data_IF_685983788635
#
_entry.id   IF_685983788635
#
_cell.length_a   1.000
_cell.length_b   1.000
_cell.length_c   1.000
_cell.angle_alpha   90.00
_cell.angle_beta   90.00
_cell.angle_gamma   90.00
#
_symmetry.space_group_name_H-M   'P 1'
#
loop_
_entity.id
_entity.type
_entity.pdbx_description
1 polymer ?
#
# COMPACT_ATOMS: atom_id res chain seq x y z
N UNK A 1 -5.95 -37.60 2.05
CA UNK A 1 -6.83 -36.51 2.49
C UNK A 1 -8.08 -36.40 2.38
N UNK A 2 -9.23 -36.47 3.51
CA UNK A 2 -10.97 -36.34 3.41
C UNK A 2 -10.79 -34.88 2.24
N UNK A 3 -12.03 -35.33 1.55
CA UNK A 3 -12.33 -34.30 0.96
C UNK A 3 -13.45 -33.23 1.94
N UNK A 4 -13.21 -32.34 2.43
CA UNK A 4 -14.53 -31.00 2.79
C UNK A 4 -15.35 -30.53 1.95
N UNK A 5 -16.19 -31.46 1.37
CA UNK A 5 -16.98 -30.53 0.57
C UNK A 5 -18.35 -30.03 1.80
N UNK A 6 -18.02 -28.87 1.84
CA UNK A 6 -19.75 -28.10 2.00
C UNK A 6 -20.30 -28.07 3.55
N UNK A 7 -19.12 -28.28 4.48
CA UNK A 7 -19.33 -27.86 5.83
C UNK A 7 -19.00 -26.44 6.33
N UNK A 8 -20.18 -25.52 6.53
CA UNK A 8 -19.91 -24.18 7.47
C UNK A 8 -18.88 -24.79 8.45
N UNK A 9 -17.83 -24.40 8.70
CA UNK A 9 -17.05 -24.41 10.16
C UNK A 9 -18.03 -24.33 11.07
N UNK A 10 -18.18 -25.40 11.63
CA UNK A 10 -18.79 -24.61 13.07
C UNK A 10 -17.76 -25.24 13.94
N UNK A 11 -17.52 -24.20 15.08
CA UNK A 11 -16.95 -24.29 15.95
C UNK A 11 -17.81 -24.93 17.10
N UNK A 12 -17.44 -25.97 17.97
CA UNK A 12 -18.04 -25.94 19.25
C UNK A 12 -18.17 -25.30 19.94
N UNK A 13 -18.78 -24.87 20.81
CA UNK A 13 -18.81 -23.88 22.48
C UNK A 13 -17.86 -24.03 23.02
N UNK A 14 -17.22 -25.05 23.59
CA UNK A 14 -15.69 -24.59 23.53
C UNK A 14 -14.70 -24.63 23.60
N UNK A 15 -14.67 -24.68 21.70
CA UNK A 15 -13.41 -23.97 21.05
C UNK A 15 -13.90 -22.32 20.99
N UNK A 16 -15.23 -22.24 20.61
CA UNK A 16 -15.36 -20.90 21.11
C UNK A 16 -15.57 -19.87 21.97
N UNK A 17 -15.39 -20.52 23.26
CA UNK A 17 -14.72 -19.90 24.68
C UNK A 17 -13.35 -20.31 24.91
N UNK A 18 -13.05 -21.27 23.98
CA UNK A 18 -11.28 -20.95 24.55
C UNK A 18 -10.81 -19.77 23.46
N UNK A 19 -11.30 -19.77 22.77
CA UNK A 19 -11.08 -18.64 21.46
C UNK A 19 -10.92 -17.14 22.20
N UNK A 20 -12.08 -17.31 22.96
CA UNK A 20 -12.61 -15.74 23.96
C UNK A 20 -11.46 -15.65 24.77
N UNK A 21 -11.36 -16.78 25.79
CA UNK A 21 -10.75 -16.69 26.80
C UNK A 21 -9.12 -16.45 27.06
N UNK A 22 -8.24 -16.82 25.21
CA UNK A 22 -7.09 -16.73 24.96
C UNK A 22 -6.86 -15.72 23.57
N UNK A 23 -7.74 -14.86 24.00
CA UNK A 23 -8.03 -13.50 22.66
C UNK A 23 -6.24 -12.90 22.01
N UNK A 24 -5.70 -13.02 23.38
CA UNK A 24 -4.52 -11.78 23.23
C UNK A 24 -3.18 -13.13 23.84
N UNK A 25 -4.02 -14.06 23.75
CA UNK A 25 -2.42 -15.68 23.83
C UNK A 25 -1.71 -15.48 22.93
N UNK A 26 -0.06 -15.85 22.59
CA UNK A 26 1.10 -16.24 22.08
C UNK A 26 0.47 -17.98 20.87
N UNK A 27 -0.05 -17.47 19.96
CA UNK A 27 -0.47 -18.59 19.19
C UNK A 27 0.39 -19.92 19.27
N UNK A 28 1.85 -19.89 18.95
CA UNK A 28 2.58 -20.67 18.72
C UNK A 28 2.95 -21.55 19.88
N UNK A 29 2.60 -20.86 21.46
CA UNK A 29 2.40 -21.32 22.98
C UNK A 29 0.94 -22.22 22.41
N UNK A 30 0.34 -21.36 22.06
CA UNK A 30 -1.29 -22.39 22.12
C UNK A 30 -1.46 -23.74 21.81
N UNK A 31 -0.89 -23.46 20.35
CA UNK A 31 -0.41 -24.56 20.01
C UNK A 31 0.05 -25.72 20.12
N UNK A 32 1.26 -25.67 21.01
CA UNK A 32 1.76 -26.62 21.96
C UNK A 32 1.30 -27.23 22.78
N UNK A 33 0.46 -26.77 23.03
CA UNK A 33 -0.55 -27.15 24.36
C UNK A 33 -1.95 -28.21 23.95
N UNK A 34 -2.04 -28.02 23.20
CA UNK A 34 -3.07 -29.04 22.32
C UNK A 34 -3.91 -30.43 23.23
N UNK A 35 -2.42 -31.01 23.57
CA UNK A 35 -3.09 -32.02 24.41
C UNK A 35 -3.53 -32.19 25.93
N UNK A 36 -3.90 -30.87 25.85
CA UNK A 36 -4.25 -30.21 27.60
C UNK A 36 -5.64 -29.78 27.48
N UNK A 37 -6.36 -29.77 26.03
CA UNK A 37 -7.81 -28.84 25.64
C UNK A 37 -8.27 -30.17 24.74
N UNK A 38 -8.72 -31.16 25.07
CA UNK A 38 -9.11 -32.69 23.99
C UNK A 38 -10.00 -32.44 23.36
N UNK A 39 -10.85 -31.38 24.13
CA UNK A 39 -12.38 -30.64 23.55
C UNK A 39 -12.48 -29.30 22.42
N UNK A 40 -10.99 -29.37 22.58
CA UNK A 40 -11.05 -27.49 21.59
C UNK A 40 -10.67 -28.38 20.38
N UNK A 41 -11.37 -27.57 19.58
CA UNK A 41 -10.15 -27.79 17.98
C UNK A 41 -9.06 -26.84 17.96
N UNK A 42 -8.28 -27.11 18.41
CA UNK A 42 -6.77 -26.35 18.33
C UNK A 42 -6.75 -25.73 17.27
N UNK A 43 -6.38 -26.72 16.02
CA UNK A 43 -5.75 -26.06 14.67
C UNK A 43 -7.28 -24.68 14.69
N UNK A 44 -8.36 -24.82 14.63
CA UNK A 44 -9.26 -24.04 14.40
C UNK A 44 -9.02 -22.50 15.38
N UNK A 45 -8.81 -22.70 16.54
CA UNK A 45 -8.53 -21.84 17.69
C UNK A 45 -7.67 -21.10 17.41
N UNK A 46 -6.64 -21.28 17.13
CA UNK A 46 -4.89 -20.85 16.74
C UNK A 46 -5.09 -19.83 15.50
N UNK A 47 -6.15 -20.38 14.58
CA UNK A 47 -6.36 -19.88 13.17
C UNK A 47 -7.24 -18.08 13.35
N UNK A 48 -8.45 -18.93 14.16
CA UNK A 48 -9.35 -17.53 14.93
C UNK A 48 -8.70 -16.87 15.38
N UNK A 49 -7.49 -17.13 16.76
CA UNK A 49 -7.27 -16.05 17.54
C UNK A 49 -5.80 -15.29 17.08
N UNK A 50 -5.17 -15.77 16.01
CA UNK A 50 -4.41 -14.78 15.20
C UNK A 50 -4.94 -14.27 14.04
N UNK A 51 -5.84 -14.72 13.28
CA UNK A 51 -6.45 -13.92 12.67
C UNK A 51 -7.56 -12.60 12.92
N UNK A 52 -7.98 -12.74 14.46
CA UNK A 52 -8.64 -11.86 15.10
C UNK A 52 -7.21 -10.64 15.70
N UNK A 53 -6.19 -11.57 15.96
CA UNK A 53 -5.09 -10.24 16.33
C UNK A 53 -4.85 -9.36 15.74
N UNK A 54 -4.39 -10.15 14.19
CA UNK A 54 -4.25 -9.17 12.81
C UNK A 54 -5.18 -8.26 12.51
N UNK A 55 -6.17 -9.17 12.60
CA UNK A 55 -7.52 -7.53 12.58
C UNK A 55 -7.78 -6.72 13.40
N UNK A 56 -7.29 -6.66 14.63
CA UNK A 56 -6.97 -5.43 15.51
C UNK A 56 -7.25 -4.36 15.08
N UNK A 57 -5.24 -4.29 14.91
CA UNK A 57 -4.59 -3.07 13.98
C UNK A 57 -4.64 -3.17 12.32
N UNK A 58 -5.26 -4.30 11.68
CA UNK A 58 -5.14 -4.18 9.81
C UNK A 58 -6.58 -3.97 9.73
N UNK A 59 -8.12 -4.37 10.18
CA UNK A 59 -9.24 -4.17 9.97
C UNK A 59 -10.10 -4.12 11.06
N UNK A 60 -10.18 -2.89 11.55
CA UNK A 60 -10.58 -2.95 12.98
C UNK A 60 -12.09 -2.83 13.12
N UNK A 61 -13.14 -2.28 11.94
CA UNK A 61 -14.40 -2.22 11.42
C UNK A 61 -14.68 -4.08 12.18
N UNK A 62 -13.80 -4.73 11.19
CA UNK A 62 -13.97 -5.95 11.26
C UNK A 62 -13.36 -7.08 12.53
N UNK A 63 -12.52 -6.83 13.59
CA UNK A 63 -12.17 -6.77 14.84
C UNK A 63 -13.58 -6.55 15.85
N UNK A 64 -13.87 -5.50 15.50
CA UNK A 64 -15.54 -5.12 16.58
C UNK A 64 -16.66 -6.05 16.42
N UNK A 65 -16.39 -6.64 15.02
CA UNK A 65 -17.99 -7.33 14.69
C UNK A 65 -17.92 -8.79 15.24
N UNK A 66 -18.72 -8.99 16.16
CA UNK A 66 -18.85 -10.53 16.72
C UNK A 66 -19.24 -11.43 15.68
N UNK A 67 -18.55 -12.58 16.09
CA UNK A 67 -18.64 -14.14 15.16
C UNK A 67 -18.16 -13.83 14.09
N UNK A 68 -17.27 -13.04 13.18
CA UNK A 68 -16.33 -13.04 12.45
C UNK A 68 -16.00 -13.65 12.43
N UNK A 69 -15.39 -14.96 11.12
CA UNK A 69 -14.36 -15.96 10.71
C UNK A 69 -13.39 -15.11 10.12
N UNK A 70 -11.94 -16.07 10.78
CA UNK A 70 -10.81 -15.65 10.01
C UNK A 70 -10.29 -16.87 8.93
N UNK A 71 -9.51 -16.61 8.04
CA UNK A 71 -8.59 -17.58 7.17
C UNK A 71 -7.58 -17.46 7.65
N UNK A 72 -7.09 -18.63 7.17
CA UNK A 72 -5.48 -18.62 7.26
C UNK A 72 -4.87 -17.69 7.48
N UNK A 73 -3.70 -17.20 8.18
CA UNK A 73 -2.68 -16.45 8.33
C UNK A 73 -2.32 -16.02 7.35
N UNK A 74 -1.84 -16.82 6.08
CA UNK A 74 -1.44 -16.03 4.74
C UNK A 74 -2.39 -15.06 3.97
N UNK A 75 -3.62 -15.48 3.95
CA UNK A 75 -5.05 -14.41 3.51
C UNK A 75 -4.99 -13.49 4.12
N UNK A 76 -4.62 -13.28 5.58
CA UNK A 76 -4.76 -12.11 6.65
C UNK A 76 -3.87 -11.31 6.49
N UNK A 77 -2.29 -11.91 5.97
CA UNK A 77 -1.53 -10.92 5.65
C UNK A 77 -1.32 -10.10 4.54
N UNK A 78 -2.49 -10.76 3.47
CA UNK A 78 -2.40 -10.39 2.20
C UNK A 78 -3.40 -9.69 2.04
N UNK A 79 -4.67 -9.71 2.59
CA UNK A 79 -5.74 -9.00 2.33
C UNK A 79 -5.38 -7.09 2.47
N UNK A 80 -6.10 -6.21 1.91
CA UNK A 80 -6.13 -4.94 2.31
C UNK A 80 -6.48 -4.58 3.60
N UNK A 81 -5.94 -3.27 3.85
CA UNK A 81 -5.89 -2.23 5.62
C UNK A 81 -7.46 -2.13 5.49
N UNK A 82 -8.12 -1.41 6.31
CA UNK A 82 -8.97 -0.95 6.25
C UNK A 82 -8.82 0.30 5.58
N UNK A 83 -7.77 1.17 5.69
CA UNK A 83 -7.64 2.70 5.14
C UNK A 83 -7.10 2.35 4.09
N UNK A 84 -6.83 1.07 3.47
CA UNK A 84 -6.51 0.77 1.91
C UNK A 84 -8.32 0.61 0.92
N UNK A 85 -8.94 -0.26 2.00
CA UNK A 85 -10.51 -0.48 1.23
C UNK A 85 -10.96 1.02 1.67
N UNK A 86 -11.62 1.56 2.67
CA UNK A 86 -12.16 2.92 2.41
C UNK A 86 -11.71 3.75 1.28
N UNK A 87 -10.15 3.76 1.26
CA UNK A 87 -9.76 4.57 0.04
C UNK A 87 -10.35 4.01 -1.45
N UNK A 88 -10.27 3.05 -1.73
CA UNK A 88 -11.10 2.10 -2.45
C UNK A 88 -12.58 2.49 -2.70
N UNK A 89 -13.48 2.08 -1.92
CA UNK A 89 -14.20 2.57 -1.66
C UNK A 89 -14.93 4.14 -2.25
N UNK A 90 -13.89 4.62 -1.71
CA UNK A 90 -14.42 6.35 -1.98
C UNK A 90 -14.41 6.90 -3.74
N UNK A 91 -13.42 5.80 -4.71
CA UNK A 91 -13.52 5.86 -6.15
C UNK A 91 -14.03 5.38 -6.99
N UNK A 92 -15.28 5.06 -6.21
CA UNK A 92 -16.44 4.17 -6.71
C UNK A 92 -17.89 4.21 -6.46
N UNK A 93 -18.89 4.11 -6.88
CA UNK A 93 -19.85 4.36 -6.87
C UNK A 93 -21.11 3.76 -7.65
N UNK A 94 -22.33 3.67 -7.70
CA UNK A 94 -23.06 2.95 -9.04
C UNK A 94 -24.67 2.55 -8.43
N UNK A 95 -24.79 1.44 -8.95
CA UNK A 95 -26.27 0.03 -8.64
C UNK A 95 -25.90 -0.77 -8.13
N UNK A 96 -24.66 -1.29 -9.30
CA UNK A 96 -24.16 -2.66 -9.55
C UNK A 96 -22.28 -2.81 -9.51
N UNK A 97 -22.27 -3.85 -8.52
CA UNK A 97 -20.98 -4.03 -8.69
C UNK A 97 -20.11 -5.74 -8.74
N UNK A 98 -19.65 -5.60 -9.09
CA UNK A 98 -18.56 -7.18 -8.85
C UNK A 98 -16.68 -6.82 -8.39
N UNK A 99 -16.78 -7.93 -7.79
CA UNK A 99 -15.54 -8.34 -7.43
C UNK A 99 -14.99 -9.59 -8.03
N UNK A 100 -14.01 -9.60 -8.70
CA UNK A 100 -13.71 -10.74 -9.69
C UNK A 100 -12.76 -11.85 -9.03
N UNK A 101 -11.80 -11.31 -7.58
CA UNK A 101 -10.90 -11.71 -6.82
C UNK A 101 -11.22 -11.75 -5.47
N UNK A 102 -12.19 -12.05 -5.29
CA UNK A 102 -12.68 -11.35 -4.12
C UNK A 102 -11.73 -11.80 -2.82
N UNK A 103 -11.30 -12.96 -2.48
CA UNK A 103 -10.29 -12.85 -1.32
C UNK A 103 -10.79 -13.55 -0.19
N UNK A 104 -10.41 -12.34 0.72
CA UNK A 104 -10.91 -12.75 2.04
C UNK A 104 -12.00 -11.60 2.44
N UNK A 105 -12.14 -11.27 1.01
CA UNK A 105 -13.63 -9.90 1.08
C UNK A 105 -13.30 -8.57 1.65
N UNK A 106 -12.54 -8.25 2.06
CA UNK A 106 -11.91 -7.16 2.88
C UNK A 106 -12.47 -5.64 1.61
N UNK A 107 -12.07 -5.51 0.44
CA UNK A 107 -11.80 -4.77 -0.15
C UNK A 107 -13.86 -4.60 -0.58
N UNK A 108 -13.74 -5.79 -1.38
CA UNK A 108 -15.57 -5.93 -1.56
C UNK A 108 -16.37 -5.67 -0.38
N UNK A 109 -16.47 -5.93 0.88
CA UNK A 109 -17.11 -5.39 2.40
C UNK A 109 -17.07 -4.05 2.02
N UNK A 110 -15.83 -3.20 1.62
CA UNK A 110 -16.11 -1.70 2.02
C UNK A 110 -16.93 -1.15 0.47
N UNK A 111 -16.11 -1.61 -0.69
CA UNK A 111 -16.67 -1.16 -2.03
C UNK A 111 -18.23 -0.98 -2.17
N UNK A 112 -18.75 -2.67 -1.39
CA UNK A 112 -20.09 -3.03 -2.01
C UNK A 112 -21.26 -2.20 -1.07
N UNK A 113 -20.75 -1.24 -0.25
CA UNK A 113 -21.32 -0.38 0.80
C UNK A 113 -22.02 0.85 -0.27
N UNK A 114 -21.33 1.44 -1.47
CA UNK A 114 -21.58 2.22 -2.65
C UNK A 114 -22.71 1.55 -3.37
N UNK A 115 -23.06 0.43 -3.57
CA UNK A 115 -24.07 -0.43 -4.23
C UNK A 115 -25.14 -0.59 -3.86
N UNK A 116 -26.21 -0.91 -4.83
CA UNK A 116 -27.49 -1.50 -4.09
C UNK A 116 -27.09 -3.06 -4.55
N UNK A 117 -26.41 -3.46 -5.56
CA UNK A 117 -25.93 -4.65 -6.04
C UNK A 117 -25.06 -5.70 -6.21
N UNK A 118 -24.61 -6.12 -5.27
CA UNK A 118 -22.68 -6.16 -5.15
C UNK A 118 -22.43 -8.39 -5.38
N UNK A 119 -21.50 -8.38 -6.01
CA UNK A 119 -21.14 -9.55 -6.65
C UNK A 119 -19.67 -10.06 -5.86
N UNK A 120 -19.68 -10.61 -5.53
CA UNK A 120 -17.76 -11.68 -4.81
C UNK A 120 -17.92 -12.31 -5.44
N UNK A 121 -16.76 -12.96 -6.51
CA UNK A 121 -16.82 -14.16 -7.68
C UNK A 121 -15.07 -14.61 -6.63
N UNK A 122 -15.19 -16.14 -6.41
CA UNK A 122 -13.81 -16.24 -5.72
C UNK A 122 -13.68 -18.12 -5.66
N UNK A 123 -12.46 -18.31 -6.57
CA UNK A 123 -11.88 -19.53 -6.92
C UNK A 123 -12.01 -20.66 -5.58
N UNK A 124 -11.81 -20.25 -4.23
CA UNK A 124 -11.31 -20.78 -3.05
C UNK A 124 -12.64 -21.29 -2.44
N UNK A 125 -13.38 -22.54 -2.41
CA UNK A 125 -14.26 -22.48 -1.48
C UNK A 125 -14.51 -22.28 -0.52
N UNK A 126 -13.55 -22.29 0.49
CA UNK A 126 -13.22 -22.38 1.70
C UNK A 126 -13.43 -20.38 1.71
N UNK A 127 -12.79 -19.72 1.17
CA UNK A 127 -12.72 -18.10 1.20
C UNK A 127 -14.37 -17.75 0.89
N UNK A 128 -15.03 -18.53 -0.13
CA UNK A 128 -16.66 -18.53 -0.13
C UNK A 128 -17.68 -18.74 0.60
N UNK A 129 -17.18 -19.61 1.62
CA UNK A 129 -17.80 -19.94 2.76
C UNK A 129 -17.67 -19.04 3.79
N UNK A 130 -16.50 -18.40 4.35
CA UNK A 130 -16.11 -17.43 5.40
C UNK A 130 -16.64 -16.13 4.74
N UNK A 131 -17.03 -15.66 3.11
CA UNK A 131 -17.47 -15.00 2.62
C UNK A 131 -19.30 -14.72 3.28
N UNK A 132 -19.95 -15.76 2.77
CA UNK A 132 -21.10 -15.83 3.11
C UNK A 132 -21.69 -15.56 5.01
N UNK A 133 -20.68 -16.60 5.36
CA UNK A 133 -20.82 -16.35 6.84
C UNK A 133 -20.38 -14.81 7.42
N UNK A 134 -19.55 -13.81 6.59
CA UNK A 134 -19.16 -12.68 7.08
C UNK A 134 -19.89 -11.65 6.77
N UNK A 135 -20.10 -11.51 5.70
CA UNK A 135 -21.29 -10.54 4.75
C UNK A 135 -22.13 -10.09 5.43
N UNK A 136 -23.24 -11.36 5.89
CA UNK A 136 -24.80 -10.95 6.82
C UNK A 136 -24.42 -10.12 8.32
N UNK A 137 -23.16 -10.70 8.67
CA UNK A 137 -22.82 -10.18 10.61
C UNK A 137 -22.08 -8.51 10.34
N UNK A 138 -21.65 -8.29 8.86
CA UNK A 138 -21.36 -6.61 8.51
C UNK A 138 -22.44 -6.34 8.20
N UNK A 139 -23.51 -6.79 8.33
CA UNK A 139 -24.91 -5.92 7.42
C UNK A 139 -25.02 -5.87 5.99
N UNK A 140 -24.04 -6.86 5.39
CA UNK A 140 -23.76 -6.35 4.24
C UNK A 140 -24.91 -7.39 3.20
N UNK A 141 -25.36 -7.44 2.08
CA UNK A 141 -26.37 -8.16 1.13
C UNK A 141 -25.42 -7.99 -0.32
N UNK A 142 -24.42 -9.63 -0.03
CA UNK A 142 -23.53 -9.94 -1.10
C UNK A 142 -23.84 -11.09 -1.79
N UNK A 143 -23.65 -11.18 -3.52
CA UNK A 143 -24.23 -12.52 -4.02
C UNK A 143 -22.54 -13.07 -3.99
N UNK A 144 -22.41 -14.49 -3.42
CA UNK A 144 -21.10 -15.28 -3.34
C UNK A 144 -21.39 -16.25 -4.72
N UNK A 145 -20.37 -16.37 -5.20
CA UNK A 145 -20.41 -17.22 -6.73
C UNK A 145 -19.33 -17.66 -6.13
N UNK A 146 -18.72 -19.05 -5.93
CA UNK A 146 -17.97 -19.95 -6.06
C UNK A 146 -17.46 -20.53 -7.07
N UNK A 147 -16.69 -19.63 -8.20
CA UNK A 147 -16.45 -19.47 -9.51
C UNK A 147 -15.18 -19.59 -10.00
N UNK A 148 -14.54 -18.98 -11.07
CA UNK A 148 -13.71 -18.31 -11.70
C UNK A 148 -13.59 -17.13 -12.02
N UNK A 149 -13.08 -15.95 -11.69
CA UNK A 149 -13.41 -14.64 -12.23
C UNK A 149 -13.82 -14.55 -13.34
N UNK A 150 -12.67 -14.82 -14.28
CA UNK A 150 -12.66 -14.82 -15.82
C UNK A 150 -13.63 -15.71 -16.55
N UNK A 151 -14.23 -16.68 -15.97
CA UNK A 151 -14.89 -17.80 -16.58
C UNK A 151 -16.41 -16.67 -16.57
N UNK A 152 -16.91 -16.08 -14.96
CA UNK A 152 -17.68 -15.50 -14.57
C UNK A 152 -17.91 -14.25 -15.06
N UNK A 153 -16.69 -13.58 -15.42
CA UNK A 153 -17.03 -12.15 -16.20
C UNK A 153 -17.22 -12.78 -18.08
N UNK A 154 -16.73 -13.26 -18.59
CA UNK A 154 -17.34 -13.99 -19.60
C UNK A 154 -18.67 -14.01 -19.82
N UNK A 155 -19.50 -14.48 -18.67
CA UNK A 155 -20.84 -14.61 -18.93
C UNK A 155 -21.69 -13.75 -18.24
N UNK A 156 -21.39 -12.79 -17.23
CA UNK A 156 -22.29 -11.96 -16.67
C UNK A 156 -22.77 -10.35 -17.23
N UNK A 157 -23.65 -10.12 -16.93
CA UNK A 157 -24.30 -8.89 -17.70
C UNK A 157 -23.02 -7.95 -17.22
N UNK A 158 -23.44 -6.40 -17.62
CA UNK A 158 -22.52 -5.72 -17.49
C UNK A 158 -23.28 -4.98 -16.91
N UNK A 159 -21.69 -4.46 -15.73
CA UNK A 159 -22.27 -3.56 -14.03
C UNK A 159 -21.46 -2.01 -14.35
N UNK A 160 -21.64 -1.53 -13.63
CA UNK A 160 -21.37 0.18 -13.26
C UNK A 160 -19.85 -0.26 -12.90
N UNK A 161 -19.35 -0.87 -11.88
CA UNK A 161 -17.91 -0.74 -11.68
C UNK A 161 -17.67 -2.65 -11.52
N UNK A 162 -16.34 -2.76 -12.01
CA UNK A 162 -16.14 -4.40 -11.78
C UNK A 162 -14.15 -4.06 -10.85
N UNK A 163 -14.27 -4.97 -9.91
CA UNK A 163 -12.62 -4.77 -9.28
C UNK A 163 -12.07 -5.86 -9.31
N UNK A 164 -10.77 -5.60 -9.89
CA UNK A 164 -9.81 -7.11 -9.61
C UNK A 164 -8.44 -7.04 -8.57
N UNK A 165 -8.03 -7.34 -8.28
CA UNK A 165 -6.60 -7.81 -7.43
C UNK A 165 -5.99 -8.95 -7.75
N UNK A 166 -5.44 -9.01 -8.87
CA UNK A 166 -4.70 -10.14 -9.56
C UNK A 166 -3.78 -10.61 -9.07
N UNK A 167 -3.37 -11.79 -8.48
CA UNK A 167 -2.24 -12.48 -7.95
C UNK A 167 -1.30 -12.33 -8.82
N UNK A 168 0.13 -12.77 -8.24
CA UNK A 168 0.82 -12.82 -8.57
C UNK A 168 1.08 -14.28 -9.00
N UNK A 169 1.52 -14.73 -10.30
CA UNK A 169 1.50 -16.22 -11.34
C UNK A 169 2.79 -16.62 -9.76
N UNK A 170 2.94 -17.58 -8.96
CA UNK A 170 3.87 -18.15 -8.08
C UNK A 170 4.49 -19.59 -9.03
N UNK A 171 5.47 -18.89 -10.22
CA UNK A 171 6.10 -19.84 -11.02
C UNK A 171 7.53 -19.82 -10.87
N UNK A 172 8.47 -18.59 -10.60
CA UNK A 172 9.56 -18.56 -10.86
C UNK A 172 9.94 -17.42 -9.87
N UNK A 173 11.07 -17.84 -8.57
CA UNK A 173 11.03 -17.19 -7.96
C UNK A 173 11.85 -15.59 -8.62
N UNK A 174 11.19 -14.98 -9.28
CA UNK A 174 12.00 -13.72 -10.15
C UNK A 174 11.15 -12.20 -9.22
N UNK A 175 11.79 -11.06 -9.58
CA UNK A 175 10.93 -10.32 -9.18
C UNK A 175 9.24 -9.98 -9.76
N UNK A 176 8.67 -10.06 -9.81
CA UNK A 176 7.37 -9.78 -10.69
C UNK A 176 7.43 -8.17 -11.24
N UNK A 177 7.93 -8.09 -12.63
CA UNK A 177 7.53 -6.54 -12.79
C UNK A 177 6.71 -6.15 -13.78
N UNK A 178 5.66 -7.21 -14.58
CA UNK A 178 4.84 -7.01 -15.59
C UNK A 178 3.49 -7.29 -14.78
N UNK A 179 2.63 -6.54 -16.08
CA UNK A 179 0.96 -6.97 -15.56
C UNK A 179 0.36 -8.35 -16.35
N UNK A 180 1.60 -8.96 -17.40
CA UNK A 180 0.93 -9.96 -17.92
C UNK A 180 1.48 -11.45 -17.09
N UNK A 181 2.17 -10.96 -15.58
CA UNK A 181 2.59 -11.95 -14.65
C UNK A 181 1.49 -12.35 -13.83
N UNK A 182 0.26 -11.23 -13.36
CA UNK A 182 -0.63 -11.49 -12.83
C UNK A 182 -1.42 -12.57 -13.30
N UNK A 183 -2.64 -12.96 -12.07
CA UNK A 183 -3.60 -13.99 -12.56
C UNK A 183 -4.63 -13.22 -12.22
N UNK A 184 -5.71 -12.93 -12.27
CA UNK A 184 -5.70 -12.73 -14.14
C UNK A 184 -5.24 -11.64 -14.57
N UNK A 185 -4.75 -12.09 -16.04
CA UNK A 185 -3.60 -11.50 -16.79
C UNK A 185 -4.32 -9.96 -17.62
N UNK A 186 -4.97 -8.84 -16.41
CA UNK A 186 -6.01 -7.98 -17.35
C UNK A 186 -5.64 -7.23 -18.64
N UNK A 187 -4.05 -7.47 -18.90
CA UNK A 187 -3.30 -7.04 -20.26
C UNK A 187 -4.26 -7.27 -21.89
N UNK A 188 -4.33 -8.74 -21.49
CA UNK A 188 -4.83 -9.79 -22.07
C UNK A 188 -6.46 -9.42 -21.76
N UNK A 189 -7.22 -9.46 -20.63
CA UNK A 189 -8.82 -9.21 -20.89
C UNK A 189 -9.40 -7.58 -20.52
N UNK A 190 -8.33 -6.82 -20.70
CA UNK A 190 -9.03 -5.07 -21.24
C UNK A 190 -9.97 -4.89 -21.76
N UNK A 191 -10.08 -5.06 -22.88
CA UNK A 191 -11.76 -4.82 -24.10
C UNK A 191 -12.73 -5.69 -22.97
N UNK A 192 -12.01 -6.69 -22.73
CA UNK A 192 -13.46 -7.49 -21.94
C UNK A 192 -13.83 -6.85 -20.84
N UNK A 193 -13.05 -6.77 -19.77
CA UNK A 193 -13.53 -5.74 -18.68
C UNK A 193 -14.12 -4.31 -19.64
N UNK A 194 -13.32 -3.70 -20.03
CA UNK A 194 -14.13 -2.14 -20.31
C UNK A 194 -15.49 -2.37 -21.20
N UNK A 195 -15.27 -3.69 -21.75
CA UNK A 195 -16.72 -3.95 -22.69
C UNK A 195 -18.07 -4.41 -21.50
N UNK A 196 -17.38 -4.54 -19.82
CA UNK A 196 -18.46 -5.63 -19.39
C UNK A 196 -18.73 -4.54 -17.95
N UNK A 197 -17.93 -3.13 -17.94
CA UNK A 197 -17.98 -2.16 -16.64
C UNK A 197 -18.04 -1.05 -17.73
N UNK A 198 -18.48 -0.03 -17.03
CA UNK A 198 -18.03 1.63 -17.32
C UNK A 198 -16.86 2.02 -16.55
N UNK A 199 -16.50 1.64 -15.07
CA UNK A 199 -15.28 1.77 -14.38
C UNK A 199 -14.89 0.36 -14.42
N UNK A 200 -13.41 0.10 -14.24
CA UNK A 200 -12.66 -0.87 -13.89
C UNK A 200 -11.80 -0.31 -12.49
N UNK A 201 -11.35 -0.82 -11.71
CA UNK A 201 -10.71 -0.59 -10.51
C UNK A 201 -9.95 -1.97 -10.16
N UNK A 202 -8.24 -1.99 -10.64
CA UNK A 202 -7.60 -2.67 -10.89
C UNK A 202 -6.69 -2.26 -9.56
N UNK A 203 -5.97 -3.42 -8.83
CA UNK A 203 -5.39 -3.16 -7.65
C UNK A 203 -4.18 -3.88 -7.60
N UNK A 204 -2.68 -3.57 -7.87
CA UNK A 204 -1.82 -4.28 -8.12
C UNK A 204 -0.53 -4.04 -6.69
N UNK A 205 0.43 -4.88 -7.32
CA UNK A 205 1.57 -4.99 -5.85
C UNK A 205 1.88 -3.42 -6.05
N UNK A 206 2.77 -2.79 -5.03
CA UNK A 206 3.87 -1.58 -5.06
C UNK A 206 5.05 -2.06 -5.81
N UNK A 207 5.35 -3.76 -5.73
CA UNK A 207 6.41 -4.02 -6.25
C UNK A 207 6.21 -3.56 -8.12
N UNK A 208 5.14 -3.39 -8.77
CA UNK A 208 4.91 -3.89 -10.33
C UNK A 208 5.31 -2.53 -10.50
N UNK A 209 6.03 -2.04 -12.14
CA UNK A 209 6.59 -0.82 -12.80
C UNK A 209 5.21 -0.67 -13.65
N UNK A 210 5.17 0.55 -12.86
CA UNK A 210 3.91 1.45 -13.31
C UNK A 210 3.72 1.65 -14.94
N UNK A 211 5.44 2.21 -15.47
CA UNK A 211 5.63 2.83 -16.55
C UNK A 211 5.38 1.54 -17.82
N UNK A 212 6.22 0.14 -17.06
CA UNK A 212 5.38 -0.74 -17.86
C UNK A 212 4.16 -1.10 -18.20
N UNK A 213 3.03 -1.18 -17.14
CA UNK A 213 2.05 -1.77 -17.01
C UNK A 213 0.96 -0.26 -18.05
N UNK A 214 0.99 0.81 -17.88
CA UNK A 214 1.26 1.67 -18.64
C UNK A 214 1.16 1.88 -19.97
N UNK A 215 2.10 1.22 -20.62
CA UNK A 215 2.43 0.62 -22.32
C UNK A 215 1.59 -0.46 -22.71
N UNK A 216 1.36 -1.33 -21.57
CA UNK A 216 0.74 -2.50 -21.88
C UNK A 216 -0.76 -2.35 -21.84
N UNK A 217 -1.59 -1.71 -20.93
CA UNK A 217 -2.65 -1.03 -21.29
C UNK A 217 -3.11 0.17 -21.91
N UNK A 218 -4.42 0.33 -22.43
CA UNK A 218 -4.87 1.58 -23.57
C UNK A 218 -5.83 2.15 -22.91
N UNK A 219 -6.79 1.81 -21.79
CA UNK A 219 -7.76 2.02 -21.35
C UNK A 219 -7.80 2.78 -19.64
N UNK A 220 -6.33 2.88 -19.38
CA UNK A 220 -6.29 3.64 -18.24
C UNK A 220 -6.38 5.49 -18.10
N UNK A 221 -7.37 5.57 -17.56
CA UNK A 221 -7.87 6.71 -17.18
C UNK A 221 -7.36 7.73 -16.09
N UNK A 222 -6.84 6.66 -14.88
CA UNK A 222 -6.35 7.24 -13.79
C UNK A 222 -5.43 6.22 -13.29
N UNK A 223 -4.76 6.66 -12.45
CA UNK A 223 -3.89 6.32 -11.75
C UNK A 223 -3.67 6.34 -10.03
N UNK A 224 -3.80 5.80 -9.02
CA UNK A 224 -3.93 5.94 -7.66
C UNK A 224 -2.58 5.32 -7.44
N UNK A 225 -1.35 5.91 -6.40
CA UNK A 225 -0.39 5.40 -5.79
C UNK A 225 -0.96 5.34 -4.21
N UNK A 226 -0.92 4.73 -3.80
CA UNK A 226 -1.71 4.80 -2.16
C UNK A 226 -0.46 4.33 -1.05
N UNK A 227 0.08 5.63 -0.14
CA UNK A 227 1.24 5.11 0.80
C UNK A 227 0.09 5.09 1.82
N UNK A 228 0.39 4.45 3.06
CA UNK A 228 0.06 4.42 4.15
C UNK A 228 1.44 4.80 5.46
N UNK A 229 1.42 5.53 6.50
CA UNK A 229 2.21 5.73 7.24
C UNK A 229 3.60 6.05 5.99
N UNK A 230 3.91 6.96 4.96
CA UNK A 230 4.86 6.62 4.42
C UNK A 230 5.39 5.22 3.47
N UNK A 231 4.47 4.82 3.55
CA UNK A 231 5.22 3.34 3.02
C UNK A 231 3.92 3.06 1.93
N UNK A 232 4.55 2.70 0.70
CA UNK A 232 3.79 2.40 -0.43
C UNK A 232 2.95 1.00 -0.22
N UNK A 233 1.62 0.84 -0.21
CA UNK A 233 1.16 -0.51 -0.09
C UNK A 233 0.27 -0.80 -1.44
N UNK A 234 -0.35 -0.59 -2.23
CA UNK A 234 -0.46 -0.46 -3.51
C UNK A 234 -0.98 0.77 -4.53
N UNK A 235 -0.49 0.16 -6.22
CA UNK A 235 -1.11 0.54 -6.93
C UNK A 235 -2.38 0.22 -7.25
N UNK A 236 -3.15 1.48 -7.39
CA UNK A 236 -5.01 0.98 -8.74
C UNK A 236 -4.89 1.98 -9.79
N UNK A 237 -5.30 1.22 -10.76
CA UNK A 237 -5.33 1.44 -12.02
C UNK A 237 -7.30 1.68 -12.43
N UNK A 238 -7.25 2.76 -12.65
CA UNK A 238 -8.87 2.75 -13.32
C UNK A 238 -9.47 2.83 -15.06
N UNK A 239 -9.91 1.54 -15.09
CA UNK A 239 -10.05 1.31 -16.98
C UNK A 239 -11.10 1.79 -17.32
N UNK A 240 -11.48 2.78 -18.21
CA UNK A 240 -12.77 3.32 -18.91
C UNK A 240 -12.70 3.13 -20.43
N UNK A 241 -13.57 3.19 -21.15
CA UNK A 241 -13.37 3.31 -22.58
C UNK A 241 -13.44 4.66 -22.91
N UNK A 242 -12.03 5.05 -23.33
CA UNK A 242 -11.90 6.54 -23.30
C UNK A 242 -11.92 7.08 -24.51
N UNK A 243 -11.94 8.15 -25.13
CA UNK A 243 -11.44 8.53 -26.66
C UNK A 243 -9.48 8.28 -26.79
N UNK A 244 -9.82 7.88 -27.35
CA UNK A 244 -7.82 7.79 -27.88
C UNK A 244 -6.76 8.65 -27.41
N UNK A 245 -7.17 9.63 -26.96
CA UNK A 245 -6.36 11.09 -26.27
C UNK A 245 -5.95 11.95 -25.13
N UNK A 246 -6.77 10.97 -24.59
CA UNK A 246 -7.20 11.19 -22.51
C UNK A 246 -5.93 10.92 -22.11
N UNK A 247 -5.43 12.46 -21.40
CA UNK A 247 -4.42 12.65 -20.56
C UNK A 247 -4.43 11.54 -19.14
N UNK A 248 -3.52 10.72 -19.10
CA UNK A 248 -3.93 10.15 -17.54
C UNK A 248 -3.59 10.84 -16.29
N UNK A 249 -4.64 11.02 -15.46
CA UNK A 249 -3.81 11.29 -14.03
C UNK A 249 -3.37 10.78 -13.27
N UNK A 250 -2.39 11.38 -12.45
CA UNK A 250 -1.89 10.24 -11.25
C UNK A 250 -1.92 11.08 -10.09
N UNK A 251 -2.45 9.87 -9.44
CA UNK A 251 -2.89 10.72 -7.88
C UNK A 251 -1.46 10.08 -7.04
N UNK A 252 -1.19 10.60 -6.07
CA UNK A 252 -0.18 10.76 -5.41
C UNK A 252 -0.36 10.14 -3.96
N UNK A 253 -1.11 9.46 -3.31
CA UNK A 253 -1.79 9.43 -1.87
C UNK A 253 -0.46 9.45 -1.03
N UNK A 254 -0.83 9.91 0.29
CA UNK A 254 -0.30 9.15 1.32
C UNK A 254 -1.29 9.50 2.86
N UNK A 255 -1.93 8.30 2.99
CA UNK A 255 -2.84 8.26 4.67
C UNK A 255 -2.48 7.85 6.35
N UNK A 256 -2.75 8.32 6.89
CA UNK A 256 -2.78 7.90 7.99
C UNK A 256 -3.16 6.69 8.21
N UNK A 257 -2.20 5.58 9.35
CA UNK A 257 -3.12 4.68 9.30
C UNK A 257 -4.26 3.99 10.19
N UNK A 258 -5.41 3.05 10.41
CA UNK A 258 -6.70 3.06 10.96
C UNK A 258 -6.48 3.37 12.31
N UNK A 259 -5.53 3.01 13.12
CA UNK A 259 -5.58 3.42 14.68
C UNK A 259 -6.06 5.50 14.99
N UNK A 260 -6.22 5.92 13.73
CA UNK A 260 -6.52 6.79 13.71
C UNK A 260 -7.54 7.65 12.85
N UNK A 261 -7.90 6.37 12.22
CA UNK A 261 -9.15 6.23 11.66
C UNK A 261 -8.41 7.11 9.77
N UNK A 262 -9.11 6.36 9.01
CA UNK A 262 -8.79 6.46 7.60
C UNK A 262 -9.02 8.37 7.47
N UNK A 263 -7.80 8.55 6.68
CA UNK A 263 -7.82 9.95 6.95
C UNK A 263 -6.57 10.80 5.63
N UNK A 264 -7.21 10.82 4.61
CA UNK A 264 -5.68 11.02 3.73
C UNK A 264 -4.86 12.60 4.21
N UNK A 265 -3.73 12.37 4.51
CA UNK A 265 -2.44 13.11 5.05
C UNK A 265 -1.89 14.10 3.91
N UNK A 266 -1.80 13.30 3.05
CA UNK A 266 -1.20 14.32 1.91
C UNK A 266 -1.26 13.78 0.47
N UNK A 267 -1.64 15.00 -0.62
CA UNK A 267 -2.03 14.32 -1.79
C UNK A 267 -1.02 15.12 -2.81
N UNK A 268 -0.84 14.62 -3.68
CA UNK A 268 -0.12 15.12 -4.87
C UNK A 268 -0.62 14.43 -6.19
N UNK A 269 -1.24 15.26 -7.02
CA UNK A 269 -1.91 14.98 -8.01
C UNK A 269 -0.64 15.55 -9.54
N UNK A 270 -0.67 14.43 -10.65
CA UNK A 270 0.05 15.11 -11.81
C UNK A 270 -0.54 14.32 -12.66
N UNK A 271 0.08 14.72 -14.38
CA UNK A 271 0.21 13.89 -15.15
C UNK A 271 1.71 13.94 -16.17
N UNK A 272 1.63 12.38 -17.05
CA UNK A 272 2.80 12.35 -17.77
C UNK A 272 3.08 13.40 -18.28
N UNK A 273 2.37 13.91 -19.08
CA UNK A 273 3.01 15.12 -20.11
C UNK A 273 3.84 16.40 -18.90
N UNK A 274 3.19 16.72 -17.57
CA UNK A 274 3.69 17.30 -16.72
C UNK A 274 5.14 17.57 -16.13
N UNK A 275 5.20 15.76 -16.00
CA UNK A 275 6.09 15.50 -15.79
C UNK A 275 7.22 15.66 -16.63
N UNK A 276 7.03 15.20 -17.62
CA UNK A 276 8.23 15.23 -18.81
C UNK A 276 8.27 16.67 -19.80
N UNK A 277 7.23 17.74 -19.32
CA UNK A 277 7.47 18.73 -19.97
C UNK A 277 8.30 19.89 -19.23
N UNK A 278 7.78 19.43 -17.53
CA UNK A 278 7.97 20.60 -16.37
C UNK A 278 10.08 20.69 -16.61
N UNK A 279 10.03 22.16 -16.41
CA UNK A 279 11.55 22.03 -15.87
C UNK A 279 12.15 21.71 -14.18
N UNK A 280 13.20 21.89 -14.27
CA UNK A 280 13.32 21.04 -12.86
C UNK A 280 14.56 22.04 -12.20
N UNK A 281 14.61 23.19 -11.61
CA UNK A 281 16.31 23.62 -11.30
C UNK A 281 16.92 22.82 -10.47
N UNK A 282 18.25 22.80 -10.75
CA UNK A 282 19.21 21.84 -10.09
C UNK A 282 20.20 22.70 -8.96
N UNK A 283 20.50 23.00 -7.77
CA UNK A 283 21.38 23.12 -7.00
C UNK A 283 21.90 22.67 -6.77
N UNK A 284 23.37 22.80 -6.13
CA UNK A 284 24.64 22.12 -5.44
C UNK A 284 24.77 23.01 -4.05
N UNK A 285 24.27 24.19 -3.38
CA UNK A 285 23.77 24.61 -2.57
C UNK A 285 22.55 24.26 -1.85
N UNK A 286 22.81 23.85 -0.55
CA UNK A 286 21.82 23.31 0.35
C UNK A 286 21.56 24.25 1.85
N UNK A 287 20.29 24.80 0.85
CA UNK A 287 19.34 25.80 1.56
C UNK A 287 18.54 25.09 2.81
N UNK A 288 17.95 26.50 3.66
CA UNK A 288 17.69 26.01 4.90
C UNK A 288 16.87 25.42 5.43
N UNK A 289 16.12 24.71 4.46
CA UNK A 289 15.00 23.44 4.70
C UNK A 289 15.83 22.41 3.13
N UNK A 290 15.30 21.45 4.02
CA UNK A 290 15.39 20.09 2.75
C UNK A 290 13.92 19.61 3.17
N UNK A 291 14.01 18.96 1.74
CA UNK A 291 12.42 17.84 1.75
C UNK A 291 12.28 16.70 0.97
N UNK A 292 11.99 15.57 1.85
CA UNK A 292 11.96 14.52 0.80
C UNK A 292 10.75 13.96 0.52
N UNK A 293 10.00 13.78 -0.74
CA UNK A 293 8.89 13.31 -0.90
C UNK A 293 8.27 12.50 -0.28
N UNK A 294 6.93 11.94 -0.43
CA UNK A 294 6.48 10.73 0.48
C UNK A 294 6.66 9.71 -0.43
N UNK A 295 6.06 8.19 0.03
CA UNK A 295 6.27 7.52 -0.97
C UNK A 295 5.65 7.07 -1.89
N UNK A 296 4.58 7.55 -2.12
CA UNK A 296 3.41 7.77 -3.45
C UNK A 296 4.30 8.34 -4.58
N UNK A 297 5.06 9.55 -3.94
CA UNK A 297 5.48 10.37 -4.96
C UNK A 297 6.95 9.38 -6.00
N UNK A 298 7.61 9.27 -4.63
CA UNK A 298 8.90 8.37 -5.44
C UNK A 298 8.45 7.26 -6.62
N UNK A 299 7.38 6.63 -5.71
CA UNK A 299 6.80 5.43 -6.88
C UNK A 299 6.43 5.98 -8.04
N UNK A 300 6.03 7.00 -8.26
CA UNK A 300 5.16 7.51 -9.44
C UNK A 300 6.11 8.47 -10.24
N UNK A 301 7.05 8.66 -9.78
CA UNK A 301 8.36 9.47 -10.46
C UNK A 301 8.00 10.67 -10.67
N UNK A 302 7.47 11.52 -10.14
CA UNK A 302 6.97 12.77 -10.10
C UNK A 302 8.07 13.63 -9.55
N UNK A 303 9.39 13.67 -10.11
CA UNK A 303 10.47 14.56 -9.50
C UNK A 303 10.74 15.61 -10.06
N UNK A 304 10.02 16.22 -11.58
CA UNK A 304 9.91 17.31 -12.17
C UNK A 304 8.59 18.41 -11.65
N UNK A 305 7.98 17.88 -11.68
CA UNK A 305 6.74 18.58 -11.41
C UNK A 305 6.74 19.15 -10.39
N UNK A 306 7.46 18.80 -9.42
CA UNK A 306 7.32 19.18 -7.64
C UNK A 306 7.80 20.37 -7.67
N UNK A 307 8.75 20.36 -8.38
CA UNK A 307 9.47 21.60 -8.68
C UNK A 307 8.68 23.17 -9.36
N UNK A 308 7.33 22.68 -10.15
CA UNK A 308 6.59 23.33 -10.78
C UNK A 308 5.91 24.16 -9.79
N UNK A 309 5.23 23.11 -8.89
CA UNK A 309 4.22 23.21 -7.90
C UNK A 309 4.38 23.76 -6.84
N UNK A 310 6.01 23.63 -6.50
CA UNK A 310 6.36 24.18 -4.84
C UNK A 310 7.26 24.95 -4.95
N UNK A 311 7.67 25.99 -4.66
CA UNK A 311 9.39 26.42 -4.59
C UNK A 311 10.45 26.11 -4.11
N UNK A 312 10.84 25.18 -4.41
CA UNK A 312 11.54 24.23 -4.55
C UNK A 312 13.29 24.15 -5.68
N UNK A 313 13.96 24.34 -5.16
CA UNK A 313 15.38 23.18 -6.04
C UNK A 313 15.63 21.90 -5.72
N UNK A 314 15.93 20.74 -6.72
CA UNK A 314 16.43 19.83 -6.45
C UNK A 314 17.70 19.51 -6.51
N UNK A 315 18.47 18.90 -5.29
CA UNK A 315 19.55 18.48 -5.01
C UNK A 315 20.54 17.87 -6.46
N UNK A 316 20.44 17.38 -7.04
CA UNK A 316 20.34 16.65 -8.25
C UNK A 316 19.60 15.59 -9.00
N UNK A 317 19.64 15.03 -9.87
CA UNK A 317 18.85 14.55 -10.96
C UNK A 317 18.28 13.51 -10.01
N UNK A 318 19.39 12.34 -9.37
CA UNK A 318 18.91 11.13 -9.28
C UNK A 318 18.76 11.00 -7.67
N UNK A 319 18.81 12.25 -7.11
CA UNK A 319 18.97 12.43 -5.68
C UNK A 319 17.73 12.76 -4.81
N UNK A 320 16.51 13.11 -5.60
CA UNK A 320 15.16 13.12 -5.30
C UNK A 320 14.95 13.56 -3.90
N UNK A 321 15.90 14.90 -3.50
CA UNK A 321 16.10 15.78 -2.47
C UNK A 321 16.04 16.86 -2.94
N UNK A 322 14.85 17.96 -2.20
CA UNK A 322 14.70 19.04 -2.67
C UNK A 322 14.94 20.41 -1.65
N UNK A 323 15.59 21.53 -2.15
CA UNK A 323 15.60 22.08 -0.84
C UNK A 323 15.00 23.76 -1.15
N UNK A 324 14.89 24.56 0.09
CA UNK A 324 14.36 25.89 -0.83
C UNK A 324 14.52 26.68 1.01
N UNK A 325 14.76 27.99 0.55
CA UNK A 325 15.49 28.61 1.92
C UNK A 325 13.90 29.27 2.68
N UNK A 326 13.00 29.02 2.46
CA UNK A 326 11.31 28.95 3.09
C UNK A 326 11.22 27.86 3.50
N UNK A 327 10.58 27.53 4.75
CA UNK A 327 9.57 26.55 4.77
C UNK A 327 8.04 26.64 3.80
N UNK A 328 7.61 25.23 3.73
CA UNK A 328 6.83 25.08 2.39
C UNK A 328 5.50 24.40 3.76
N UNK A 329 4.77 24.57 3.78
CA UNK A 329 4.03 24.17 5.05
C UNK A 329 3.36 22.69 4.37
N UNK A 330 2.76 23.06 3.00
CA UNK A 330 1.67 21.90 2.41
C UNK A 330 2.66 20.68 0.99
N UNK A 331 4.29 20.82 1.37
CA UNK A 331 5.15 20.19 0.57
C UNK A 331 4.62 18.67 0.75
N UNK A 332 4.37 17.73 -0.02
CA UNK A 332 4.10 16.85 0.03
C UNK A 332 5.04 15.20 0.34
N UNK A 333 5.26 15.50 1.38
CA UNK A 333 6.44 14.52 2.07
C UNK A 333 7.18 15.06 3.44
N UNK A 334 8.60 14.65 3.98
CA UNK A 334 9.22 14.65 5.01
C UNK A 334 9.89 16.11 5.07
N UNK A 335 9.78 17.18 6.03
CA UNK A 335 10.41 18.46 5.92
C UNK A 335 11.76 18.27 6.91
N UNK A 336 12.46 19.39 6.93
CA UNK A 336 13.54 19.45 8.27
C UNK A 336 14.42 20.67 7.74
N UNK A 337 14.66 21.19 8.64
CA UNK A 337 15.68 21.83 8.61
C UNK A 337 16.52 21.95 8.93
N UNK A 338 17.24 22.53 7.85
CA UNK A 338 19.16 22.45 8.05
C UNK A 338 19.89 22.98 8.68
N UNK A 339 20.78 22.07 9.71
CA UNK A 339 21.59 22.45 10.76
C UNK A 339 22.99 22.70 10.28
N UNK A 340 23.33 21.60 9.59
CA UNK A 340 24.89 22.28 8.82
C UNK A 340 24.57 20.97 7.97
N UNK A 341 26.11 21.05 6.86
CA UNK A 341 26.23 20.50 6.00
C UNK A 341 28.30 20.13 5.95
N UNK A 342 28.05 18.95 5.60
CA UNK A 342 29.75 18.73 5.94
C UNK A 342 30.06 17.63 4.64
N UNK A 343 31.49 18.14 3.62
CA UNK A 343 31.85 16.62 3.11
C UNK A 343 32.86 15.78 3.72
N UNK A 344 32.94 14.34 3.32
CA UNK A 344 33.81 13.46 3.85
C UNK A 344 35.41 13.28 4.12
N UNK A 345 35.34 14.78 4.51
CA UNK A 345 37.40 14.58 5.38
C UNK A 345 37.36 14.13 6.49
N UNK A 346 38.06 13.38 6.93
CA UNK A 346 38.32 13.33 8.26
C UNK A 346 37.88 14.37 9.51
N UNK A 347 38.56 15.43 9.09
CA UNK A 347 38.68 16.73 9.73
C UNK A 347 37.20 17.22 9.89
N UNK A 348 36.65 17.51 8.92
CA UNK A 348 35.05 17.65 9.08
C UNK A 348 34.39 17.17 9.31
N UNK A 349 34.67 15.47 9.00
CA UNK A 349 33.23 14.33 9.88
C UNK A 349 33.54 15.00 11.59
N UNK A 350 34.74 14.70 11.43
CA UNK A 350 34.95 14.79 13.14
C UNK A 350 34.41 15.81 13.99
N UNK A 351 34.44 17.11 13.60
CA UNK A 351 33.81 18.26 13.77
C UNK A 351 32.24 18.12 13.52
N UNK A 352 31.55 18.01 12.60
CA UNK A 352 30.17 17.65 12.41
C UNK A 352 29.46 16.93 12.86
N UNK A 353 29.82 15.52 13.23
CA UNK A 353 29.54 14.52 14.20
C UNK A 353 30.08 14.58 15.65
N UNK A 354 30.69 15.79 16.20
CA UNK A 354 31.23 16.27 17.48
C UNK A 354 29.24 16.19 18.49
N UNK A 355 29.77 14.98 19.94
CA UNK A 355 28.34 14.66 20.65
C UNK A 355 27.33 14.16 20.35
N UNK A 356 27.19 13.96 18.77
CA UNK A 356 26.47 12.86 18.41
C UNK A 356 26.83 11.44 18.09
N UNK A 357 25.60 10.87 19.08
CA UNK A 357 25.82 8.94 19.24
C UNK A 357 24.82 8.88 18.66
N UNK A 358 23.98 8.91 18.31
CA UNK A 358 22.58 8.49 17.40
C UNK A 358 22.02 9.46 15.83
N UNK A 359 21.99 8.92 14.90
CA UNK A 359 20.90 9.65 14.79
C UNK A 359 20.39 8.54 13.24
N UNK A 360 19.21 9.31 12.64
CA UNK A 360 18.32 8.90 11.77
C UNK A 360 18.89 8.83 10.24
N UNK A 361 19.84 8.08 10.06
CA UNK A 361 20.58 8.09 8.40
C UNK A 361 19.73 7.83 7.43
N UNK A 362 19.31 8.44 6.61
CA UNK A 362 19.27 8.28 5.12
C UNK A 362 19.99 8.48 3.62
N UNK A 363 19.93 7.40 2.97
CA UNK A 363 21.04 7.84 1.41
C UNK A 363 20.11 7.86 0.50
N UNK A 364 20.51 9.08 -0.08
CA UNK A 364 19.92 9.42 -1.60
C UNK A 364 21.08 9.68 -2.54
N UNK A 365 21.14 8.94 -3.34
CA UNK A 365 22.16 8.97 -4.81
C UNK A 365 23.63 8.97 -3.95
N UNK A 366 23.98 8.42 -2.89
CA UNK A 366 25.24 8.11 -2.31
C UNK A 366 25.76 6.63 -2.96
N UNK A 367 26.98 6.51 -2.90
CA UNK A 367 28.08 4.93 -3.14
C UNK A 367 28.29 4.45 -1.52
N UNK A 368 27.10 4.44 -1.00
CA UNK A 368 27.24 3.15 0.21
C UNK A 368 26.12 2.94 1.02
N UNK A 369 25.85 2.07 1.23
CA UNK A 369 24.86 1.01 2.21
C UNK A 369 24.72 2.24 3.29
N UNK A 370 23.41 1.61 3.94
CA UNK A 370 23.06 2.70 5.31
C UNK A 370 23.69 2.02 6.43
N UNK A 371 24.22 0.71 6.26
CA UNK A 371 24.83 -0.02 7.16
C UNK A 371 26.61 0.12 7.56
N UNK A 372 26.87 0.29 6.14
CA UNK A 372 28.06 0.83 5.65
C UNK A 372 28.48 1.98 6.25
N UNK A 373 27.93 3.14 6.16
CA UNK A 373 27.82 4.19 6.42
C UNK A 373 27.39 4.35 8.51
N UNK A 374 26.70 4.11 8.32
CA UNK A 374 26.41 3.70 9.84
C UNK A 374 28.16 3.47 10.29
N UNK A 375 27.98 2.15 10.35
CA UNK A 375 29.25 1.62 10.99
C UNK A 375 30.73 2.83 10.60
N UNK A 376 31.05 3.26 9.68
CA UNK A 376 31.87 4.41 9.22
C UNK A 376 31.99 5.20 10.36
N UNK A 377 30.24 6.29 10.12
CA UNK A 377 30.28 7.28 11.14
C UNK A 377 30.10 6.69 12.55
N UNK A 378 30.20 5.41 12.94
CA UNK A 378 30.09 5.22 14.39
C UNK A 378 28.75 5.44 15.34
N UNK A 379 27.39 5.75 14.29
CA UNK A 379 26.39 6.28 14.72
C UNK A 379 25.76 5.32 15.43
N UNK A 380 24.75 4.78 16.26
CA UNK A 380 23.70 4.02 16.54
C UNK A 380 22.16 4.62 16.06
N UNK A 381 21.44 4.07 15.88
CA UNK A 381 20.22 4.19 15.00
C UNK A 381 19.02 4.81 16.08
N UNK A 382 18.54 5.88 15.73
CA UNK A 382 17.36 7.02 16.80
C UNK A 382 17.94 8.05 16.92
N UNK A 383 17.10 8.62 17.99
CA UNK A 383 17.07 10.07 18.57
C UNK A 383 16.95 10.91 17.29
N UNK A 384 16.59 12.75 17.80
CA UNK A 384 16.30 13.72 17.08
C UNK A 384 17.18 13.95 15.77
N UNK A 385 18.33 13.37 15.65
CA UNK A 385 19.05 13.80 14.59
C UNK A 385 18.44 13.26 13.32
N UNK A 386 18.76 14.00 12.23
CA UNK A 386 18.43 13.11 10.63
C UNK A 386 19.91 13.34 9.54
N UNK A 387 19.87 12.67 9.30
CA UNK A 387 21.63 12.46 8.40
C UNK A 387 21.08 12.72 7.15
N UNK A 388 21.19 13.01 6.18
CA UNK A 388 21.49 12.57 4.65
C UNK A 388 22.22 13.13 4.09
N UNK A 389 23.13 11.40 3.53
CA UNK A 389 23.98 11.19 2.53
C UNK A 389 23.60 11.38 1.18
N UNK A 390 23.67 12.24 0.76
CA UNK A 390 23.71 12.82 -0.93
C UNK A 390 24.60 13.23 -1.88
N UNK A 391 24.22 13.15 -3.22
CA UNK A 391 25.39 13.89 -4.02
C UNK A 391 24.97 14.88 -4.47
N UNK A 392 25.29 16.31 -4.75
CA UNK A 392 24.51 17.55 -5.12
C UNK A 392 25.11 17.82 -6.87
N UNK A 393 24.44 18.67 -7.31
CA UNK A 393 24.45 19.02 -8.92
C UNK A 393 26.16 18.56 -9.42
N UNK A 394 26.68 19.25 -8.49
CA UNK A 394 28.35 19.24 -8.84
C UNK A 394 28.87 18.20 -8.85
N UNK A 395 28.42 17.02 -8.47
CA UNK A 395 28.70 15.51 -8.32
C UNK A 395 29.58 15.63 -6.74
N UNK A 396 29.86 16.71 -6.13
CA UNK A 396 29.93 16.51 -4.12
C UNK A 396 29.26 15.81 -3.70
N UNK A 397 29.84 15.40 -2.71
CA UNK A 397 29.24 14.38 -1.69
C UNK A 397 29.14 14.83 -0.45
N UNK A 398 27.88 14.98 -0.08
CA UNK A 398 27.71 15.48 1.40
C UNK A 398 26.85 14.54 1.98
N UNK A 399 26.95 15.45 3.57
CA UNK A 399 26.22 14.34 4.71
C UNK A 399 25.35 15.70 5.50
N UNK A 400 24.08 16.20 5.33
CA UNK A 400 23.56 16.69 5.66
C UNK A 400 22.53 16.48 6.99
N UNK A 401 22.85 17.26 8.61
CA UNK A 401 22.31 17.64 9.53
C UNK A 401 21.17 17.96 9.68
N UNK A 402 19.67 17.11 10.04
CA UNK A 402 18.83 18.24 10.08
C UNK A 402 17.98 17.81 11.25
N UNK A 403 17.26 18.26 11.56
CA UNK A 403 15.95 18.73 12.64
C UNK A 403 14.74 18.28 11.46
N UNK A 404 13.43 17.38 12.56
CA UNK A 404 11.99 17.89 11.50
C UNK A 404 11.93 19.20 11.94
N UNK A 405 11.02 19.59 10.84
CA UNK A 405 10.95 21.04 11.06
C UNK A 405 9.44 20.84 11.28
N UNK A 406 8.82 21.44 12.12
CA UNK A 406 6.79 21.80 12.55
C UNK A 406 6.99 23.14 12.52
N UNK A 407 5.62 23.40 11.92
CA UNK A 407 5.04 24.33 12.16
C UNK A 407 5.42 25.01 13.53
N UNK A 408 6.28 26.52 13.21
CA UNK A 408 6.04 27.05 13.99
C UNK A 408 4.47 27.84 14.49
N UNK A 409 4.23 27.08 15.08
CA UNK A 409 3.06 27.69 15.67
C UNK A 409 3.37 29.33 16.43
#
# INVERSE_FOLDING_TARGET
MPKIEGQIMELTTETIRFIEENARADVRSLALQAKKYPQVDMAMAVVQIAGRQIAEAKVPTWYHTEGLLYPKHLSMEQCSSEATAIYKASLVEGDTFADLTGGFGIDCSFMSRKFRQADYVERQAELCELAKHNFPLLGLDIDVHHEDGVEYLKQMNPVDVLFLDPARRDGHGGKTVAISDCEPDVSALEDLLVEKAQKVLVKLSPMLDLSLALKDLKHVCEVHIVSTDNECKELLLILQKMPVQSEISIHCINSLGATNGYRIYQEYTFTQEQERTSDCPLTHEVEAYLYEPNASILKAGAYRSLTQAYPVKKLHPSSHLYVSPHYIEDFPGRKFQVEAVSGFGKKDLKTFLQGMEKANLTIRNFPSSVADLRKRLKLKEGGEDYLFATTLADESKVLIKCKKASSLL
#
